data_IF_190581250754
#
_entry.id   IF_190581250754
#
_cell.length_a   1.000
_cell.length_b   1.000
_cell.length_c   1.000
_cell.angle_alpha   90.00
_cell.angle_beta   90.00
_cell.angle_gamma   90.00
#
_symmetry.space_group_name_H-M   'P 1'
#
loop_
_entity.id
_entity.type
_entity.pdbx_description
1 polymer ?
#
# COMPACT_ATOMS: atom_id res chain seq x y z
N UNK A 1 34.55 -5.12 -37.00
CA UNK A 1 32.95 -5.07 -37.29
C UNK A 1 32.52 -4.37 -36.07
N UNK A 2 32.23 -3.41 -36.09
CA UNK A 2 31.80 -2.73 -34.94
C UNK A 2 29.94 -3.17 -34.45
N UNK A 3 30.00 -3.64 -33.39
CA UNK A 3 28.51 -4.30 -33.14
C UNK A 3 27.44 -2.95 -33.47
N UNK A 4 26.25 -3.81 -34.23
CA UNK A 4 25.44 -2.77 -34.53
C UNK A 4 24.32 -2.82 -33.70
N UNK A 5 24.08 -3.63 -32.72
CA UNK A 5 23.18 -3.06 -31.57
C UNK A 5 23.86 -1.83 -30.62
N UNK A 6 25.08 -1.40 -30.74
CA UNK A 6 25.67 -0.23 -30.07
C UNK A 6 25.57 0.74 -30.47
N UNK A 7 24.97 1.12 -32.23
CA UNK A 7 24.60 2.38 -32.86
C UNK A 7 23.10 2.44 -32.66
N UNK A 8 22.16 1.76 -32.63
CA UNK A 8 21.13 1.57 -32.01
C UNK A 8 20.75 1.75 -30.92
N UNK A 9 21.06 1.88 -29.96
CA UNK A 9 21.13 2.23 -28.55
C UNK A 9 21.82 3.97 -28.07
N UNK A 10 22.81 4.52 -29.45
CA UNK A 10 22.88 5.73 -29.26
C UNK A 10 21.78 6.33 -30.32
N UNK A 11 21.02 6.39 -31.01
CA UNK A 11 20.13 6.53 -31.75
C UNK A 11 19.05 6.95 -30.83
N UNK A 12 18.79 5.86 -30.28
CA UNK A 12 17.16 6.03 -29.48
C UNK A 12 17.81 7.22 -28.24
N UNK A 13 18.70 7.86 -28.16
CA UNK A 13 18.35 9.00 -27.32
C UNK A 13 19.21 10.12 -27.97
N UNK A 14 19.47 9.96 -29.48
CA UNK A 14 18.88 11.49 -30.02
C UNK A 14 17.56 12.06 -30.42
N UNK A 15 16.67 10.76 -30.76
CA UNK A 15 15.29 10.95 -31.68
C UNK A 15 13.78 11.54 -30.40
N UNK A 16 14.23 11.52 -29.62
CA UNK A 16 13.34 11.46 -28.68
C UNK A 16 13.16 12.89 -27.78
N UNK A 17 14.00 13.72 -28.77
CA UNK A 17 14.48 15.56 -28.28
C UNK A 17 13.87 16.10 -29.26
N UNK A 18 13.63 15.88 -30.43
CA UNK A 18 13.07 16.73 -31.83
C UNK A 18 11.48 16.13 -32.32
N UNK A 19 10.45 15.94 -31.19
CA UNK A 19 9.14 16.27 -31.50
C UNK A 19 9.17 17.40 -31.92
N UNK A 20 8.67 17.73 -33.31
CA UNK A 20 8.32 19.33 -33.26
C UNK A 20 7.40 19.77 -32.26
N UNK A 21 8.18 21.10 -31.65
CA UNK A 21 7.08 21.80 -30.82
C UNK A 21 5.86 22.49 -31.81
N UNK A 22 4.87 21.66 -32.28
CA UNK A 22 3.51 21.96 -32.63
C UNK A 22 2.80 22.43 -31.55
N UNK A 23 2.86 23.68 -31.39
CA UNK A 23 1.89 24.30 -31.18
C UNK A 23 1.71 24.91 -29.37
N UNK A 24 2.19 26.46 -29.58
CA UNK A 24 1.79 27.38 -28.15
C UNK A 24 2.58 26.58 -26.99
N UNK A 25 3.86 26.53 -26.38
CA UNK A 25 4.23 26.65 -25.80
C UNK A 25 4.37 27.76 -24.44
N UNK A 26 2.49 28.23 -24.38
CA UNK A 26 2.47 29.22 -23.77
C UNK A 26 1.96 28.28 -22.37
N UNK A 27 3.45 28.32 -21.93
CA UNK A 27 3.54 27.78 -20.67
C UNK A 27 2.45 26.90 -19.62
N UNK A 28 2.56 25.59 -19.84
CA UNK A 28 2.40 24.85 -18.37
C UNK A 28 2.50 25.32 -16.95
N UNK A 29 3.66 26.25 -17.00
CA UNK A 29 3.89 25.99 -16.09
C UNK A 29 3.22 27.52 -15.69
N UNK A 30 2.64 28.47 -16.31
CA UNK A 30 1.64 29.19 -16.34
C UNK A 30 0.35 28.77 -15.87
N UNK A 31 -0.09 27.85 -16.86
CA UNK A 31 -1.74 27.64 -16.52
C UNK A 31 -1.83 26.74 -15.34
N UNK A 32 -0.55 26.19 -14.73
CA UNK A 32 -0.76 25.45 -13.29
C UNK A 32 -0.91 26.21 -12.66
N UNK A 33 0.06 27.55 -12.41
CA UNK A 33 0.62 28.58 -11.45
C UNK A 33 -0.73 29.37 -10.67
N UNK A 34 -1.60 28.76 -10.64
CA UNK A 34 -2.84 29.41 -9.75
C UNK A 34 -2.65 30.20 -8.63
N UNK A 35 -2.68 31.01 -8.51
CA UNK A 35 -2.51 32.31 -7.30
C UNK A 35 -3.83 32.10 -6.00
N UNK A 36 -3.58 32.89 -5.65
CA UNK A 36 -4.90 32.66 -4.02
C UNK A 36 -6.41 33.22 -4.80
N UNK A 37 -7.52 32.73 -3.84
CA UNK A 37 -8.63 33.00 -4.90
C UNK A 37 -8.73 34.81 -4.13
N UNK A 38 -8.29 35.43 -3.61
CA UNK A 38 -8.10 36.47 -3.33
C UNK A 38 -7.34 37.43 -4.05
N UNK A 39 -6.15 36.84 -4.35
CA UNK A 39 -5.39 37.93 -5.27
C UNK A 39 -6.01 37.73 -6.93
N UNK A 40 -7.18 37.64 -7.21
CA UNK A 40 -7.72 37.38 -8.32
C UNK A 40 -8.77 39.08 -8.46
N UNK A 41 -8.90 39.07 -9.57
CA UNK A 41 -9.65 40.43 -9.71
C UNK A 41 -11.58 40.35 -9.86
N UNK A 42 -11.62 39.34 -9.88
CA UNK A 42 -12.90 38.34 -9.65
C UNK A 42 -13.28 37.05 -9.80
N UNK A 43 -14.02 36.82 -9.46
CA UNK A 43 -14.65 34.85 -9.19
C UNK A 43 -14.70 34.42 -10.38
N UNK A 44 -14.56 34.69 -11.34
CA UNK A 44 -14.78 34.85 -12.63
C UNK A 44 -14.00 34.42 -13.64
N UNK A 45 -13.09 35.06 -13.47
CA UNK A 45 -11.03 35.31 -13.31
C UNK A 45 -10.66 34.13 -13.01
N UNK A 46 -10.88 33.54 -11.97
CA UNK A 46 -10.14 32.35 -11.04
C UNK A 46 -10.78 31.31 -11.84
N UNK A 47 -11.81 31.50 -11.92
CA UNK A 47 -12.46 30.08 -12.46
C UNK A 47 -12.42 29.40 -13.83
N UNK A 48 -12.08 30.94 -14.77
CA UNK A 48 -11.54 30.80 -15.81
C UNK A 48 -10.22 30.11 -16.19
N UNK A 49 -9.35 30.49 -15.42
CA UNK A 49 -7.70 29.72 -15.03
C UNK A 49 -8.00 28.38 -14.48
N UNK A 50 -8.65 28.22 -13.38
CA UNK A 50 -8.89 26.80 -13.27
C UNK A 50 -8.90 25.82 -13.99
N UNK A 51 -10.52 26.13 -15.17
CA UNK A 51 -10.64 25.38 -15.80
C UNK A 51 -9.67 24.98 -16.78
N UNK A 52 -8.92 26.22 -17.40
CA UNK A 52 -7.42 26.32 -18.34
C UNK A 52 -6.31 25.19 -17.18
N UNK A 53 -6.07 25.11 -16.47
CA UNK A 53 -5.34 24.16 -15.78
C UNK A 53 -5.88 22.84 -15.59
N UNK A 54 -7.17 22.63 -15.58
CA UNK A 54 -7.79 21.41 -15.65
C UNK A 54 -7.38 20.88 -17.08
N UNK A 55 -7.94 21.50 -18.27
CA UNK A 55 -7.68 21.67 -19.63
C UNK A 55 -5.93 21.13 -20.04
N UNK A 56 -5.27 21.56 -19.14
CA UNK A 56 -3.93 21.15 -19.42
C UNK A 56 -3.84 19.87 -18.79
N UNK A 57 -3.74 19.82 -17.37
CA UNK A 57 -4.03 18.34 -17.28
C UNK A 57 -4.47 17.24 -17.97
N UNK A 58 -5.67 17.63 -18.37
CA UNK A 58 -6.19 16.62 -19.42
C UNK A 58 -5.73 16.04 -20.67
N UNK A 59 -5.13 17.33 -20.64
CA UNK A 59 -4.18 17.31 -22.13
C UNK A 59 -2.81 16.24 -21.77
N UNK A 60 -2.40 16.22 -21.03
CA UNK A 60 -1.11 15.51 -20.06
C UNK A 60 -1.56 14.36 -19.94
N UNK A 61 -2.49 13.74 -20.01
CA UNK A 61 -3.34 12.68 -19.54
C UNK A 61 -3.73 11.88 -18.18
N UNK A 62 -3.98 12.91 -17.53
CA UNK A 62 -4.20 13.00 -16.00
C UNK A 62 -5.74 13.60 -15.88
N UNK A 63 -6.60 12.82 -16.40
CA UNK A 63 -8.02 12.29 -16.03
C UNK A 63 -8.37 12.14 -15.11
N UNK A 64 -9.39 12.28 -14.17
CA UNK A 64 -10.54 12.66 -13.31
C UNK A 64 -10.54 10.76 -12.84
N UNK A 65 -9.81 9.67 -13.03
CA UNK A 65 -9.81 8.11 -13.19
C UNK A 65 -9.41 8.30 -11.80
N UNK A 66 -10.38 7.90 -10.54
CA UNK A 66 -9.52 7.05 -9.70
C UNK A 66 -9.50 5.68 -10.05
N UNK A 67 -7.73 5.63 -9.64
CA UNK A 67 -7.04 4.90 -10.53
C UNK A 67 -7.51 3.58 -10.70
N UNK A 68 -8.22 3.09 -11.93
CA UNK A 68 -9.25 1.92 -11.71
C UNK A 68 -7.89 0.39 -11.65
N UNK A 69 -7.53 0.20 -11.81
CA UNK A 69 -5.71 -0.21 -11.65
C UNK A 69 -6.10 -0.64 -9.94
N UNK A 70 -6.31 0.68 -9.24
CA UNK A 70 -6.21 0.04 -7.26
C UNK A 70 -7.26 -0.06 -6.99
N UNK A 71 -8.61 0.30 -7.65
CA UNK A 71 -10.12 -0.58 -7.07
C UNK A 71 -9.67 -1.85 -8.00
N UNK A 72 -9.32 -2.03 -9.36
CA UNK A 72 -9.56 -3.76 -9.52
C UNK A 72 -8.40 -4.19 -8.72
N UNK A 73 -7.23 -3.75 -8.49
CA UNK A 73 -6.47 -4.82 -7.67
C UNK A 73 -7.57 -5.05 -6.28
N UNK A 74 -8.05 -4.12 -5.47
CA UNK A 74 -8.66 -3.83 -4.04
C UNK A 74 -9.35 -5.32 -4.06
N UNK A 75 -10.56 -5.49 -5.19
CA UNK A 75 -11.55 -6.13 -5.77
C UNK A 75 -10.80 -7.82 -5.63
N UNK A 76 -10.01 -7.81 -6.36
CA UNK A 76 -9.47 -9.36 -6.79
C UNK A 76 -8.56 -10.12 -5.39
N UNK A 77 -8.26 -8.64 -4.71
CA UNK A 77 -7.32 -9.00 -3.63
C UNK A 77 -9.06 -9.67 -2.68
N UNK A 78 -9.83 -9.02 -1.84
CA UNK A 78 -10.95 -9.09 -1.85
C UNK A 78 -11.44 -10.56 -2.20
N UNK A 79 -11.54 -10.69 -3.43
CA UNK A 79 -11.80 -12.41 -3.86
C UNK A 79 -11.29 -13.09 -3.69
N UNK A 80 -9.98 -13.04 -3.77
CA UNK A 80 -9.12 -14.06 -2.99
C UNK A 80 -8.87 -14.65 -1.77
N UNK A 81 -9.30 -13.57 -0.96
CA UNK A 81 -9.41 -13.40 0.70
C UNK A 81 -10.27 -14.27 0.82
N UNK A 82 -11.40 -14.07 -0.13
CA UNK A 82 -12.85 -14.89 0.58
C UNK A 82 -12.88 -16.18 -0.02
N UNK A 83 -12.17 -16.58 -1.33
CA UNK A 83 -11.97 -17.73 -1.56
C UNK A 83 -11.34 -18.59 -0.96
N UNK A 84 -10.24 -18.06 0.10
CA UNK A 84 -9.22 -18.49 0.87
C UNK A 84 -9.49 -18.58 1.85
N UNK A 85 -10.63 -17.89 2.62
CA UNK A 85 -11.42 -18.01 3.93
C UNK A 85 -12.22 -18.95 3.55
N UNK A 86 -13.00 -19.46 2.73
CA UNK A 86 -14.33 -20.69 2.13
C UNK A 86 -13.90 -21.68 2.17
N UNK A 87 -12.18 -21.86 1.37
CA UNK A 87 -11.85 -23.43 1.61
C UNK A 87 -11.31 -23.68 2.97
N UNK A 88 -10.80 -22.84 3.86
CA UNK A 88 -10.22 -23.00 5.36
C UNK A 88 -11.27 -23.56 5.95
N UNK A 89 -12.67 -22.74 5.48
CA UNK A 89 -13.49 -22.79 6.85
C UNK A 89 -15.03 -23.39 6.22
N UNK A 90 -14.94 -23.32 4.89
CA UNK A 90 -16.21 -24.09 4.66
C UNK A 90 -17.02 -22.83 4.66
N UNK A 91 -17.28 -21.92 5.12
CA UNK A 91 -17.97 -20.80 5.38
C UNK A 91 -17.74 -19.81 5.92
N UNK A 92 -18.05 -17.95 5.57
CA UNK A 92 -17.30 -16.79 5.87
C UNK A 92 -17.54 -17.82 7.06
N UNK A 93 -16.76 -16.43 7.96
CA UNK A 93 -17.36 -16.39 9.44
C UNK A 93 -17.71 -15.12 9.65
N UNK A 94 -18.27 -14.93 10.98
CA UNK A 94 -18.52 -13.81 11.15
C UNK A 94 -17.80 -12.97 11.82
N UNK A 95 -17.28 -11.46 12.17
CA UNK A 95 -16.09 -10.89 12.67
C UNK A 95 -16.66 -11.27 14.25
N UNK A 96 -18.16 -11.54 14.61
CA UNK A 96 -18.15 -12.02 16.30
C UNK A 96 -17.87 -13.69 16.06
N UNK A 97 -17.73 -14.24 15.36
CA UNK A 97 -17.49 -15.59 15.27
C UNK A 97 -15.77 -15.68 15.56
N UNK A 98 -14.94 -14.78 15.11
CA UNK A 98 -14.03 -14.73 14.60
C UNK A 98 -12.85 -14.23 16.33
N UNK A 99 -14.03 -13.15 16.44
CA UNK A 99 -13.72 -12.41 17.69
C UNK A 99 -13.82 -13.19 19.28
N UNK A 100 -15.04 -14.12 18.93
CA UNK A 100 -14.93 -14.86 19.96
C UNK A 100 -14.24 -16.24 19.96
N UNK A 101 -13.52 -16.61 19.22
CA UNK A 101 -13.02 -17.50 19.17
C UNK A 101 -10.91 -17.21 19.22
N UNK A 102 -10.64 -15.96 18.82
CA UNK A 102 -9.45 -15.37 19.66
C UNK A 102 -9.98 -14.56 20.66
N UNK A 103 -10.85 -14.93 21.64
CA UNK A 103 -10.50 -14.52 23.26
C UNK A 103 -10.08 -16.16 24.10
N UNK A 104 -10.94 -16.97 23.03
CA UNK A 104 -11.11 -18.40 23.35
C UNK A 104 -9.62 -18.45 23.53
N UNK A 105 -8.81 -18.84 22.34
CA UNK A 105 -6.79 -18.67 21.97
C UNK A 105 -6.64 -18.39 23.37
N UNK A 106 -7.42 -16.94 23.31
CA UNK A 106 -6.44 -15.78 24.16
C UNK A 106 -6.31 -16.26 25.80
N UNK A 107 -7.78 -17.05 26.34
CA UNK A 107 -7.60 -17.62 27.56
C UNK A 107 -6.64 -18.89 27.83
N UNK A 108 -6.57 -19.87 26.54
CA UNK A 108 -5.83 -21.20 26.63
C UNK A 108 -4.34 -21.32 26.57
N UNK A 109 -4.07 -19.61 26.10
CA UNK A 109 -2.79 -19.68 26.12
C UNK A 109 -2.26 -18.71 27.66
N UNK A 110 -2.80 -18.50 28.24
CA UNK A 110 -2.97 -17.50 30.26
C UNK A 110 -2.91 -19.24 30.72
N UNK A 111 -3.91 -20.14 30.56
CA UNK A 111 -3.80 -21.33 31.16
C UNK A 111 -2.39 -22.07 30.91
N UNK A 112 -1.77 -22.09 30.27
CA UNK A 112 -0.70 -22.82 29.41
C UNK A 112 0.50 -22.04 29.88
N UNK A 113 0.33 -20.22 29.76
CA UNK A 113 1.58 -19.82 30.73
C UNK A 113 1.37 -20.49 32.37
N UNK A 114 0.64 -20.33 33.08
CA UNK A 114 0.82 -20.97 34.51
C UNK A 114 0.96 -22.22 34.67
N UNK A 115 0.48 -23.17 33.49
CA UNK A 115 1.16 -24.51 33.65
C UNK A 115 2.70 -24.45 33.64
N UNK A 116 3.12 -23.92 32.75
CA UNK A 116 4.57 -23.73 32.40
C UNK A 116 5.19 -22.86 33.75
N UNK A 117 4.56 -22.37 34.33
CA UNK A 117 5.20 -21.49 35.45
C UNK A 117 5.21 -22.53 36.79
N UNK A 118 4.06 -23.18 36.74
CA UNK A 118 4.10 -24.39 37.96
C UNK A 118 4.93 -25.52 37.33
N UNK A 119 5.51 -25.77 36.49
CA UNK A 119 6.19 -26.87 36.31
C UNK A 119 7.77 -26.72 36.35
N UNK A 120 8.03 -25.00 35.94
CA UNK A 120 9.23 -24.46 36.32
C UNK A 120 9.55 -24.31 38.09
N UNK A 121 8.52 -24.09 38.38
CA UNK A 121 8.70 -24.38 39.68
C UNK A 121 8.69 -25.35 40.45
N UNK A 122 8.19 -26.69 40.10
CA UNK A 122 8.46 -27.90 40.02
C UNK A 122 9.65 -28.52 39.70
N UNK A 123 10.54 -28.51 38.99
CA UNK A 123 12.09 -28.50 38.08
C UNK A 123 13.13 -27.73 39.08
N UNK A 124 12.57 -26.58 39.85
CA UNK A 124 13.58 -25.75 40.72
C UNK A 124 13.65 -26.33 41.50
N UNK A 125 12.42 -26.79 42.16
CA UNK A 125 12.65 -27.33 43.43
C UNK A 125 13.30 -28.86 43.54
N UNK A 126 13.06 -29.73 42.39
CA UNK A 126 13.48 -30.86 42.43
C UNK A 126 15.48 -30.74 42.10
N UNK A 127 16.15 -29.97 41.72
CA UNK A 127 17.36 -29.41 41.31
C UNK A 127 17.32 -29.03 42.70
N UNK A 128 17.34 -28.26 43.32
CA UNK A 128 17.95 -28.03 44.76
C UNK A 128 17.47 -29.08 45.81
N UNK A 129 16.51 -30.25 45.37
CA UNK A 129 16.39 -31.53 46.34
C UNK A 129 18.02 -32.33 46.18
N UNK A 130 17.93 -32.27 44.49
CA UNK A 130 19.02 -33.48 44.47
C UNK A 130 20.51 -32.73 44.71
N UNK A 131 20.44 -31.38 44.51
CA UNK A 131 21.78 -30.23 44.97
C UNK A 131 21.96 -30.84 46.18
N UNK A 132 21.33 -30.85 47.16
CA UNK A 132 21.11 -31.04 48.64
C UNK A 132 21.58 -32.71 49.00
N UNK A 133 21.33 -33.32 48.00
CA UNK A 133 21.83 -35.16 48.65
C UNK A 133 22.86 -35.07 48.09
N UNK A 134 23.40 -34.60 46.71
CA UNK A 134 24.74 -34.45 46.24
C UNK A 134 26.21 -34.12 47.14
N UNK A 135 25.42 -33.20 47.80
CA UNK A 135 26.37 -32.36 49.16
C UNK A 135 26.69 -33.03 50.51
N UNK A 136 25.52 -33.96 50.63
CA UNK A 136 25.30 -34.87 51.98
C UNK A 136 26.40 -35.93 51.85
#
# INVERSE_FOLDING_TARGET
MRNPARERSRNLNREVWESPSVYGGEDVNDALNLKNPQDYPSREAYQQDVVKAVQVLMRLGIMDNPSADLTGSLDSILEKLQEDELAIYGRKRSKQEIIADLKQVNSEIVELDREIADLEWQIALKKAEISVNEAS
#
